data_IF_756421607299
#
_entry.id   IF_756421607299
#
_cell.length_a   1.000
_cell.length_b   1.000
_cell.length_c   1.000
_cell.angle_alpha   90.00
_cell.angle_beta   90.00
_cell.angle_gamma   90.00
#
_symmetry.space_group_name_H-M   'P 1'
#
loop_
_entity.id
_entity.type
_entity.pdbx_description
1 polymer ?
#
# COMPACT_ATOMS: atom_id res chain seq x y z
N UNK A 1 19.37 23.15 10.15
CA UNK A 1 18.51 23.29 8.45
C UNK A 1 17.47 22.07 8.49
N UNK A 2 16.11 22.54 8.49
CA UNK A 2 15.22 21.96 8.33
C UNK A 2 15.27 21.22 7.16
N UNK A 3 15.62 20.27 6.70
CA UNK A 3 16.14 19.11 5.56
C UNK A 3 14.78 18.22 5.25
N UNK A 4 14.80 17.59 4.37
CA UNK A 4 13.50 16.29 4.17
C UNK A 4 13.84 15.04 5.24
N UNK A 5 13.06 14.54 5.91
CA UNK A 5 12.70 13.46 6.74
C UNK A 5 11.67 12.44 5.86
N UNK A 6 11.98 10.87 6.23
CA UNK A 6 11.12 10.16 5.69
C UNK A 6 11.16 9.24 6.72
N UNK A 7 9.50 8.82 6.42
CA UNK A 7 9.37 8.16 7.71
C UNK A 7 8.62 6.86 7.12
N UNK A 8 9.13 5.44 6.93
CA UNK A 8 8.87 4.34 6.26
C UNK A 8 8.16 3.66 7.57
N UNK A 9 7.94 2.56 6.65
CA UNK A 9 7.05 1.71 7.64
C UNK A 9 8.25 0.82 7.96
N UNK A 10 8.09 0.23 9.52
CA UNK A 10 8.84 -0.40 10.39
C UNK A 10 10.08 -1.82 9.73
N UNK A 11 9.03 -2.37 8.48
CA UNK A 11 9.62 -3.73 7.95
C UNK A 11 9.71 -3.48 6.56
N UNK A 12 10.16 -1.93 6.22
CA UNK A 12 10.31 -1.98 5.13
C UNK A 12 11.89 -1.74 4.75
N UNK A 13 12.65 -1.96 3.98
CA UNK A 13 14.14 -1.74 3.23
C UNK A 13 13.86 -1.01 1.81
N UNK A 14 15.84 -1.45 1.63
CA UNK A 14 15.59 -1.35 -0.02
C UNK A 14 17.00 -2.11 -0.55
N UNK A 15 16.97 -2.37 -1.63
CA UNK A 15 17.88 -3.20 -2.45
C UNK A 15 18.21 -3.05 -3.50
N UNK A 16 18.92 -4.08 -4.42
CA UNK A 16 19.36 -3.66 -5.88
C UNK A 16 18.09 -3.80 -6.82
N UNK A 17 16.96 -5.00 -6.21
CA UNK A 17 15.38 -4.53 -6.50
C UNK A 17 14.54 -3.74 -6.14
N UNK A 18 14.96 -2.79 -5.82
CA UNK A 18 14.31 -1.65 -5.19
C UNK A 18 13.59 -2.10 -3.51
N UNK A 19 12.25 -1.80 -3.18
CA UNK A 19 11.60 -1.97 -1.99
C UNK A 19 11.40 -3.52 -1.80
N UNK A 20 11.79 -3.41 -0.60
CA UNK A 20 12.06 -5.13 0.41
C UNK A 20 11.38 -4.91 1.54
N UNK A 21 10.70 -5.84 2.05
CA UNK A 21 10.21 -6.66 3.17
C UNK A 21 10.28 -8.26 3.51
N UNK A 22 10.69 -8.48 4.47
CA UNK A 22 10.82 -9.64 5.16
C UNK A 22 11.48 -10.27 3.90
N UNK A 23 12.56 -9.76 4.09
CA UNK A 23 13.82 -10.53 2.84
C UNK A 23 13.12 -10.86 1.67
N UNK A 24 11.90 -10.07 1.18
CA UNK A 24 11.75 -10.37 -0.08
C UNK A 24 11.22 -8.82 -1.22
N UNK A 25 11.65 -9.26 -2.15
CA UNK A 25 11.01 -8.16 -2.80
C UNK A 25 9.90 -7.89 -2.81
N UNK A 26 9.03 -6.27 -2.39
CA UNK A 26 7.98 -6.17 -2.21
C UNK A 26 6.92 -5.96 -3.44
N UNK A 27 7.61 -5.15 -4.21
CA UNK A 27 7.00 -4.98 -5.38
C UNK A 27 6.28 -5.97 -6.45
N UNK A 28 5.02 -5.90 -6.10
CA UNK A 28 4.49 -6.45 -7.76
C UNK A 28 3.81 -5.78 -9.10
N UNK A 29 4.25 -5.86 -9.98
CA UNK A 29 4.24 -5.27 -11.11
C UNK A 29 2.16 -5.45 -11.58
N UNK A 30 1.59 -4.47 -12.18
CA UNK A 30 0.45 -4.79 -12.80
C UNK A 30 0.68 -5.70 -13.99
N UNK A 31 -0.17 -6.10 -14.66
CA UNK A 31 -0.14 -7.29 -16.08
C UNK A 31 0.90 -9.19 -15.15
N UNK A 32 1.35 -8.79 -14.11
CA UNK A 32 1.99 -9.92 -13.37
C UNK A 32 0.58 -10.59 -13.01
N UNK A 33 0.90 -12.40 -13.37
CA UNK A 33 -0.76 -12.76 -12.48
C UNK A 33 -1.97 -12.30 -13.21
N UNK A 34 -2.56 -11.65 -14.23
CA UNK A 34 -3.52 -11.38 -15.02
C UNK A 34 -4.43 -10.01 -13.43
N UNK A 35 -3.35 -9.27 -12.88
CA UNK A 35 -4.31 -8.98 -11.61
C UNK A 35 -4.37 -7.34 -12.01
N UNK A 36 -5.68 -6.70 -11.53
CA UNK A 36 -5.94 -4.99 -11.26
C UNK A 36 -4.83 -4.63 -10.67
N UNK A 37 -4.59 -2.99 -10.63
CA UNK A 37 -3.82 -2.64 -9.42
C UNK A 37 -4.44 -2.77 -8.15
N UNK A 38 -5.75 -2.52 -8.34
CA UNK A 38 -5.93 -2.65 -6.39
C UNK A 38 -5.80 -3.55 -5.60
N UNK A 39 -5.94 -4.75 -7.06
CA UNK A 39 -5.66 -6.46 -6.14
C UNK A 39 -3.80 -6.30 -5.62
N UNK A 40 -3.04 -6.56 -6.79
CA UNK A 40 -1.52 -5.91 -6.54
C UNK A 40 -1.30 -4.81 -4.97
N UNK A 41 -2.25 -4.08 -5.11
CA UNK A 41 -1.67 -2.90 -3.69
C UNK A 41 -1.98 -3.54 -2.53
N UNK A 42 -3.16 -4.90 -2.80
CA UNK A 42 -3.32 -5.59 -1.32
C UNK A 42 -2.42 -6.92 -1.02
N UNK A 43 -2.15 -7.14 -2.33
CA UNK A 43 -1.20 -8.56 -1.87
C UNK A 43 0.40 -7.54 -1.09
N UNK A 44 0.60 -6.59 -1.73
CA UNK A 44 1.57 -6.18 -1.37
C UNK A 44 1.24 -5.31 0.08
N UNK A 45 0.22 -4.71 0.77
CA UNK A 45 -0.09 -4.64 2.31
C UNK A 45 0.17 -6.08 2.50
N UNK A 46 -0.32 -6.85 2.49
CA UNK A 46 -0.67 -8.64 3.28
C UNK A 46 0.75 -8.82 3.15
N UNK A 47 1.81 -8.65 2.27
CA UNK A 47 3.62 -8.87 2.18
C UNK A 47 3.94 -7.79 3.19
N UNK A 48 3.73 -6.58 3.13
CA UNK A 48 4.64 -6.05 3.71
C UNK A 48 4.24 -6.04 5.39
N UNK A 49 2.96 -6.20 5.83
CA UNK A 49 2.38 -6.20 6.91
C UNK A 49 3.14 -8.20 7.23
N UNK A 50 3.67 -8.78 6.64
CA UNK A 50 3.95 -10.08 7.06
C UNK A 50 3.33 -11.15 7.33
N UNK A 51 1.59 -10.59 6.65
CA UNK A 51 0.27 -11.46 7.01
C UNK A 51 0.49 -12.69 5.55
N UNK A 52 1.15 -12.74 4.74
CA UNK A 52 1.89 -13.41 3.65
C UNK A 52 2.95 -13.52 3.10
N UNK A 53 3.70 -14.01 2.58
CA UNK A 53 4.99 -14.25 2.43
C UNK A 53 5.34 -13.87 0.67
N UNK A 54 5.86 -13.73 -0.09
CA UNK A 54 6.29 -13.63 -1.28
C UNK A 54 6.44 -15.08 -2.26
N UNK A 55 6.78 -15.67 -1.04
CA UNK A 55 7.07 -17.20 -1.93
C UNK A 55 5.52 -17.84 -1.92
N UNK A 56 4.26 -17.72 -1.46
CA UNK A 56 2.96 -17.57 -1.07
C UNK A 56 2.55 -17.76 -2.40
N UNK A 57 2.52 -17.03 -2.98
CA UNK A 57 2.21 -16.56 -4.19
C UNK A 57 2.87 -17.26 -5.79
N UNK A 58 3.67 -17.92 -5.50
CA UNK A 58 3.98 -18.75 -6.16
C UNK A 58 4.09 -20.61 -5.71
N UNK A 59 3.40 -20.93 -4.66
CA UNK A 59 3.46 -22.00 -4.83
C UNK A 59 2.54 -22.72 -5.35
N UNK A 60 2.41 -24.20 -5.62
CA UNK A 60 1.12 -24.87 -6.77
C UNK A 60 -0.02 -25.11 -6.42
N UNK A 61 -0.32 -24.96 -5.00
CA UNK A 61 -1.87 -24.97 -4.14
C UNK A 61 -1.54 -24.29 -3.00
N UNK A 62 -2.18 -23.15 -2.93
CA UNK A 62 -2.37 -21.91 -1.94
C UNK A 62 -3.39 -22.26 -0.88
N UNK A 63 -2.78 -21.58 -0.06
CA UNK A 63 -3.76 -21.30 1.11
C UNK A 63 -4.82 -20.70 0.83
N UNK A 64 -5.55 -21.41 1.54
CA UNK A 64 -7.04 -21.66 1.11
C UNK A 64 -7.62 -19.43 1.11
N UNK A 65 -7.17 -18.82 2.66
CA UNK A 65 -7.39 -17.46 2.53
C UNK A 65 -6.81 -16.74 1.28
N UNK A 66 -5.84 -16.96 1.00
CA UNK A 66 -4.97 -16.41 -0.10
C UNK A 66 -5.59 -16.70 -1.86
N UNK A 67 -6.52 -18.37 -1.75
CA UNK A 67 -6.72 -18.24 -2.76
C UNK A 67 -7.99 -17.54 -3.05
N UNK A 68 -8.85 -17.63 -2.27
CA UNK A 68 -9.96 -16.65 -2.24
C UNK A 68 -9.85 -15.07 -2.37
N UNK A 69 -8.62 -14.54 -2.09
CA UNK A 69 -8.09 -12.95 -1.73
C UNK A 69 -7.93 -13.40 -3.73
N UNK A 70 -7.56 -14.02 -4.08
CA UNK A 70 -6.86 -13.94 -5.73
C UNK A 70 -8.06 -14.41 -6.46
N UNK A 71 -9.06 -14.92 -5.89
CA UNK A 71 -10.18 -15.34 -6.85
C UNK A 71 -10.86 -13.85 -7.13
N UNK A 72 -11.34 -13.21 -5.85
CA UNK A 72 -11.80 -12.38 -5.63
C UNK A 72 -11.21 -11.07 -6.72
N UNK A 73 -9.80 -11.14 -6.73
CA UNK A 73 -9.12 -10.37 -7.31
C UNK A 73 -8.75 -10.00 -8.95
N UNK A 74 -8.99 -11.00 -9.32
CA UNK A 74 -8.87 -11.56 -10.58
C UNK A 74 -10.53 -11.34 -11.32
N UNK A 75 -11.44 -11.41 -10.69
CA UNK A 75 -12.83 -11.16 -11.10
C UNK A 75 -13.18 -9.78 -11.64
N UNK A 76 -12.12 -8.92 -11.07
CA UNK A 76 -12.64 -7.56 -11.35
C UNK A 76 -10.76 -6.88 -12.32
N UNK A 77 -10.26 -7.69 -12.70
CA UNK A 77 -9.03 -7.39 -13.89
C UNK A 77 -9.39 -6.11 -14.51
N UNK A 78 -10.90 -6.05 -15.32
CA UNK A 78 -10.98 -5.78 -16.40
C UNK A 78 -11.87 -4.25 -15.75
N UNK A 79 -12.74 -4.58 -14.50
CA UNK A 79 -13.45 -3.91 -14.23
C UNK A 79 -13.07 -3.04 -12.81
N UNK A 80 -11.66 -2.76 -12.71
CA UNK A 80 -10.84 -2.15 -11.78
C UNK A 80 -12.05 -2.54 -10.00
N UNK A 81 -11.36 -1.85 -8.99
CA UNK A 81 -11.86 -1.96 -7.72
C UNK A 81 -12.36 -0.94 -7.24
N UNK A 82 -13.36 -0.85 -6.49
CA UNK A 82 -13.42 -0.17 -5.55
C UNK A 82 -13.38 -0.64 -4.16
N UNK A 83 -13.68 0.61 -2.97
CA UNK A 83 -13.37 0.46 -1.70
C UNK A 83 -14.27 -1.22 -0.74
N UNK A 84 -15.29 -1.28 -1.68
CA UNK A 84 -15.85 -2.47 -1.08
C UNK A 84 -14.89 -3.74 -1.64
N UNK A 85 -14.55 -3.77 -2.99
CA UNK A 85 -13.82 -4.99 -3.03
C UNK A 85 -12.26 -5.10 -2.46
N UNK A 86 -11.65 -3.99 -2.62
CA UNK A 86 -10.39 -3.65 -1.67
C UNK A 86 -10.94 -4.52 -0.25
N UNK A 87 -12.09 -4.17 0.43
CA UNK A 87 -12.25 -5.00 1.87
C UNK A 87 -12.79 -6.02 1.94
N UNK A 88 -13.60 -6.82 0.56
CA UNK A 88 -13.59 -8.14 0.80
C UNK A 88 -12.44 -9.02 -0.37
N UNK A 89 -11.36 -8.42 -0.54
CA UNK A 89 -9.76 -9.17 -0.97
C UNK A 89 -9.38 -9.15 0.29
N UNK A 90 -9.19 -8.25 1.40
CA UNK A 90 -8.71 -8.40 2.56
C UNK A 90 -9.56 -9.24 3.36
N UNK A 91 -10.74 -9.24 3.31
CA UNK A 91 -11.75 -9.77 4.35
C UNK A 91 -10.89 -11.51 4.93
N UNK A 92 -10.37 -12.22 3.83
CA UNK A 92 -10.13 -13.67 4.64
C UNK A 92 -9.08 -13.46 5.77
N UNK A 93 -8.31 -12.92 5.90
CA UNK A 93 -7.32 -12.37 7.10
C UNK A 93 -7.43 -11.06 8.15
N UNK A 94 -9.22 -11.19 8.22
CA UNK A 94 -9.46 -10.07 9.16
C UNK A 94 -9.45 -10.44 10.85
N UNK A 95 -8.62 -11.52 11.05
CA UNK A 95 -8.37 -11.83 12.23
C UNK A 95 -7.07 -11.52 12.59
N UNK A 96 -5.79 -11.11 11.34
CA UNK A 96 -4.74 -10.59 10.95
C UNK A 96 -4.68 -9.02 11.29
N UNK A 97 -5.72 -9.09 10.56
CA UNK A 97 -5.29 -7.23 9.95
C UNK A 97 -7.08 -6.56 10.10
N UNK A 98 -6.48 -5.52 10.13
CA UNK A 98 -7.89 -4.32 10.21
C UNK A 98 -7.77 -3.75 9.03
N UNK A 99 -8.65 -3.39 8.19
CA UNK A 99 -9.05 -2.71 7.09
C UNK A 99 -9.82 -1.25 7.67
N UNK A 100 -9.84 -0.61 6.77
CA UNK A 100 -10.98 0.67 7.29
C UNK A 100 -10.53 2.12 5.84
N UNK A 101 -11.97 2.04 5.60
CA UNK A 101 -12.08 3.34 4.82
C UNK A 101 -12.16 4.58 5.67
N UNK A 102 -11.28 5.26 5.07
CA UNK A 102 -11.15 6.78 5.81
C UNK A 102 -11.60 8.02 4.98
N UNK A 103 -12.61 8.08 5.76
CA UNK A 103 -13.49 9.25 5.29
C UNK A 103 -13.94 10.21 5.62
N UNK A 104 -13.11 11.34 6.84
CA UNK A 104 -12.96 12.44 7.61
C UNK A 104 -11.81 12.76 7.94
N UNK A 105 -11.07 14.00 7.41
CA UNK A 105 -9.22 14.19 8.06
C UNK A 105 -8.52 13.05 7.28
N UNK A 106 -9.13 12.96 5.72
CA UNK A 106 -8.12 12.07 5.18
C UNK A 106 -6.80 11.76 5.14
N UNK A 107 -6.37 13.16 4.94
CA UNK A 107 -4.93 13.35 4.70
C UNK A 107 -4.33 13.63 6.22
N UNK A 108 -4.73 13.95 7.23
CA UNK A 108 -4.29 13.57 8.50
C UNK A 108 -4.46 11.95 8.76
N UNK A 109 -5.31 11.30 8.80
CA UNK A 109 -5.33 9.92 9.35
C UNK A 109 -4.77 9.50 8.51
N UNK A 110 -4.51 9.85 6.76
CA UNK A 110 -3.44 9.09 6.26
C UNK A 110 -1.82 8.97 6.92
N UNK A 111 -1.46 10.22 7.12
CA UNK A 111 -0.29 10.34 8.00
C UNK A 111 -0.47 9.80 9.48
N UNK A 112 -1.47 9.57 10.02
CA UNK A 112 -1.50 9.11 11.16
C UNK A 112 -0.43 7.41 10.98
N UNK A 113 -1.76 7.20 10.07
CA UNK A 113 -1.38 5.73 9.76
C UNK A 113 -0.32 5.01 9.78
N UNK A 114 0.26 6.15 8.47
CA UNK A 114 1.71 5.67 8.23
C UNK A 114 3.07 5.70 8.86
N UNK A 115 2.62 6.45 10.39
CA UNK A 115 3.38 6.80 11.11
C UNK A 115 3.30 5.84 11.89
N UNK A 116 1.97 4.97 12.42
CA UNK A 116 1.87 4.21 12.90
C UNK A 116 2.16 2.85 12.79
N UNK A 117 2.96 2.51 11.35
CA UNK A 117 3.42 1.30 11.07
C UNK A 117 2.27 0.39 10.16
N UNK A 118 1.26 1.28 9.81
CA UNK A 118 -0.13 1.08 8.98
C UNK A 118 -0.07 1.60 7.52
N UNK A 119 -0.52 0.99 6.52
CA UNK A 119 -0.28 1.09 5.15
C UNK A 119 -1.50 1.70 5.05
N UNK A 120 -1.34 2.44 3.54
CA UNK A 120 -2.93 3.40 3.18
C UNK A 120 -2.99 2.61 1.75
N UNK A 121 -3.79 1.84 1.07
CA UNK A 121 -4.10 2.05 -0.37
C UNK A 121 -4.99 3.17 -0.49
N UNK A 122 -4.58 3.65 -1.54
CA UNK A 122 -4.52 4.96 -2.06
C UNK A 122 -5.40 5.02 -3.60
N UNK A 123 -6.78 5.12 -3.78
CA UNK A 123 -7.10 5.60 -5.20
C UNK A 123 -7.40 6.88 -5.36
N UNK A 124 -6.72 7.44 -6.52
CA UNK A 124 -6.27 8.79 -7.13
C UNK A 124 -6.91 8.13 -8.51
N UNK A 125 -7.46 10.01 -9.06
CA UNK A 125 -7.92 10.01 -10.83
C UNK A 125 -6.53 11.72 -11.15
N UNK A 126 -6.27 11.24 -12.30
CA UNK A 126 -5.51 11.98 -13.19
C UNK A 126 -6.51 12.06 -14.39
N UNK A 127 -5.81 13.34 -15.50
CA UNK A 127 -6.68 13.52 -16.65
C UNK A 127 -6.39 12.08 -17.55
N UNK A 128 -5.12 11.09 -17.35
CA UNK A 128 -4.80 9.88 -18.36
C UNK A 128 -5.87 9.18 -17.16
N UNK A 129 -5.88 8.39 -15.99
CA UNK A 129 -6.37 7.35 -15.84
C UNK A 129 -6.58 7.54 -14.35
N UNK A 130 -7.77 6.75 -13.54
CA UNK A 130 -7.95 6.04 -12.26
C UNK A 130 -7.04 5.04 -12.25
N UNK A 131 -6.43 5.10 -10.76
CA UNK A 131 -5.24 4.09 -10.78
C UNK A 131 -5.48 3.88 -8.97
N UNK A 132 -4.79 2.58 -8.64
CA UNK A 132 -4.75 2.14 -6.97
C UNK A 132 -2.84 2.53 -6.44
N UNK A 133 -2.57 3.04 -5.49
CA UNK A 133 -1.13 2.77 -5.20
C UNK A 133 -1.24 2.23 -3.52
N UNK A 134 -0.22 1.52 -2.99
CA UNK A 134 0.10 1.37 -1.72
C UNK A 134 1.10 2.64 -1.02
N UNK A 135 0.82 3.24 -0.22
CA UNK A 135 1.68 4.27 0.37
C UNK A 135 2.25 3.42 1.58
N UNK A 136 2.93 3.29 1.39
CA UNK A 136 3.89 2.54 2.71
C UNK A 136 5.36 3.63 3.07
N UNK A 137 5.34 4.75 3.24
CA UNK A 137 6.50 5.80 4.24
C UNK A 137 4.99 7.39 3.28
N UNK A 138 6.18 8.10 4.42
CA UNK A 138 5.83 9.65 4.21
C UNK A 138 7.01 10.73 4.45
N UNK A 139 7.17 11.63 3.15
CA UNK A 139 8.11 12.21 3.22
C UNK A 139 7.78 14.15 3.62
N UNK A 140 8.65 14.55 5.16
CA UNK A 140 8.27 15.56 5.28
C UNK A 140 8.76 16.59 4.99
N UNK A 141 8.63 17.60 4.33
CA UNK A 141 9.62 19.26 3.98
C UNK A 141 9.16 19.89 5.49
N UNK A 142 10.27 20.70 5.70
CA UNK A 142 10.07 21.68 6.59
C UNK A 142 9.19 21.42 7.88
N UNK A 143 9.15 20.26 8.41
CA UNK A 143 8.37 19.46 9.58
C UNK A 143 7.12 19.39 9.06
N UNK A 144 6.58 19.18 7.82
CA UNK A 144 5.25 19.75 7.28
C UNK A 144 5.16 18.26 6.25
N UNK A 145 4.19 17.42 6.61
CA UNK A 145 3.82 16.33 6.21
C UNK A 145 3.64 16.74 4.35
N UNK A 146 4.40 16.50 3.62
CA UNK A 146 4.90 17.05 1.56
C UNK A 146 4.45 15.74 0.96
N UNK A 147 4.93 14.91 1.00
CA UNK A 147 5.09 13.81 0.28
C UNK A 147 4.38 12.09 0.67
N UNK A 148 3.48 11.62 -0.09
CA UNK A 148 3.52 10.14 0.27
C UNK A 148 4.43 9.14 -0.48
N UNK A 149 5.22 8.46 0.19
CA UNK A 149 6.00 7.35 -0.54
C UNK A 149 5.44 5.74 -1.36
N UNK A 150 5.35 5.69 -2.47
CA UNK A 150 4.10 5.04 -2.53
C UNK A 150 4.87 3.72 -4.18
N UNK A 151 4.33 2.38 -3.60
CA UNK A 151 4.30 1.59 -4.32
C UNK A 151 3.32 1.77 -5.47
N UNK A 152 3.64 2.02 -6.69
CA UNK A 152 2.99 2.02 -8.06
C UNK A 152 3.11 0.51 -8.79
N UNK A 153 1.87 -0.15 -8.65
CA UNK A 153 1.67 -1.53 -9.53
C UNK A 153 2.48 -1.15 -10.68
N UNK A 154 1.69 0.09 -11.31
CA UNK A 154 2.24 0.43 -13.26
C UNK A 154 3.19 0.69 -13.26
N UNK A 155 4.19 0.38 -12.51
CA UNK A 155 5.77 1.38 -12.61
C UNK A 155 6.52 0.04 -12.34
N UNK A 156 7.87 0.52 -12.43
CA UNK A 156 9.10 -0.62 -12.07
C UNK A 156 9.68 -0.19 -10.89
N UNK A 157 10.20 -1.47 -10.77
CA UNK A 157 11.09 -0.89 -9.50
C UNK A 157 12.16 -0.16 -9.46
N UNK A 158 12.18 0.54 -8.12
CA UNK A 158 13.58 1.37 -8.47
C UNK A 158 15.02 0.95 -7.41
N UNK A 159 15.90 0.43 -8.15
CA UNK A 159 16.92 0.26 -7.28
C UNK A 159 17.27 1.13 -6.07
N UNK A 160 17.57 0.60 -5.39
CA UNK A 160 18.07 1.05 -3.84
C UNK A 160 16.98 2.35 -3.38
N UNK A 161 15.87 1.99 -3.66
CA UNK A 161 14.75 2.91 -3.21
C UNK A 161 13.47 2.38 -2.64
N UNK A 162 13.00 2.57 -1.48
CA UNK A 162 12.16 2.22 -0.90
C UNK A 162 10.48 2.23 -1.62
N UNK A 163 10.72 2.88 -2.47
CA UNK A 163 9.25 3.55 -2.97
C UNK A 163 9.62 3.67 -4.76
N UNK A 164 8.27 3.66 -5.67
CA UNK A 164 8.69 3.90 -7.45
C UNK A 164 8.33 5.12 -7.64
N UNK A 165 7.31 5.69 -6.53
CA UNK A 165 6.28 6.91 -7.20
C UNK A 165 6.25 7.57 -5.83
N UNK A 166 5.26 9.16 -6.08
CA UNK A 166 5.32 10.01 -4.79
C UNK A 166 3.36 10.39 -5.37
N UNK A 167 3.10 10.53 -4.20
CA UNK A 167 1.77 11.55 -4.06
C UNK A 167 2.43 12.84 -3.47
N UNK A 168 2.27 13.51 -4.10
CA UNK A 168 3.54 14.58 -3.75
C UNK A 168 2.02 15.75 -3.67
N UNK A 169 2.54 16.84 -2.52
CA UNK A 169 1.66 17.92 -2.20
C UNK A 169 0.24 17.65 -1.69
N UNK A 170 0.98 16.22 -0.68
CA UNK A 170 -0.21 15.01 -0.27
C UNK A 170 -0.95 16.48 0.57
N UNK A 171 -2.51 16.08 0.91
CA UNK A 171 -3.75 17.19 1.26
C UNK A 171 -3.81 18.20 0.53
N UNK A 172 -3.21 18.50 -0.07
CA UNK A 172 -3.29 19.95 -0.66
C UNK A 172 -4.31 19.88 -2.17
N UNK A 173 -4.64 20.85 -2.68
CA UNK A 173 -5.15 21.42 -3.97
C UNK A 173 -4.16 20.99 -4.76
N UNK A 174 -2.91 20.93 -5.07
CA UNK A 174 -1.78 20.73 -5.85
C UNK A 174 -1.63 19.81 -6.02
N UNK A 175 -2.31 18.41 -5.28
CA UNK A 175 -1.50 17.00 -5.04
C UNK A 175 -1.01 16.70 -7.09
N UNK A 176 -0.18 15.84 -6.72
CA UNK A 176 0.72 15.24 -7.91
C UNK A 176 1.21 13.67 -7.96
N UNK A 177 0.68 13.18 -8.91
CA UNK A 177 1.58 11.58 -9.00
C UNK A 177 2.43 11.67 -9.71
N UNK A 178 3.95 11.37 -8.80
CA UNK A 178 5.14 11.56 -9.70
C UNK A 178 5.65 10.35 -9.70
N UNK A 179 6.56 9.51 -11.05
CA UNK A 179 6.56 8.69 -11.26
C UNK A 179 8.06 8.86 -12.26
N UNK A 180 8.94 7.34 -12.50
CA UNK A 180 9.53 7.84 -13.26
C UNK A 180 9.23 8.18 -14.68
N UNK A 181 7.87 7.59 -15.39
CA UNK A 181 7.16 8.31 -16.60
C UNK A 181 7.04 9.67 -16.82
N UNK A 182 6.58 10.36 -15.75
CA UNK A 182 5.53 11.44 -15.86
C UNK A 182 4.94 11.96 -14.31
N UNK A 183 4.52 13.23 -14.35
CA UNK A 183 4.40 14.27 -13.66
C UNK A 183 2.84 14.86 -13.40
N UNK A 184 1.98 14.37 -13.12
CA UNK A 184 0.54 14.66 -13.34
C UNK A 184 -0.47 14.85 -12.35
N UNK A 185 -1.04 16.12 -12.41
CA UNK A 185 -2.10 16.46 -11.51
C UNK A 185 -3.01 14.92 -11.08
N UNK A 186 -3.50 15.36 -10.02
CA UNK A 186 -4.24 13.81 -9.24
C UNK A 186 -4.86 14.35 -8.33
N UNK A 187 -5.76 13.54 -8.67
CA UNK A 187 -7.12 13.93 -7.36
C UNK A 187 -7.45 12.70 -6.39
N UNK A 188 -7.29 12.41 -5.20
CA UNK A 188 -7.65 11.72 -4.19
C UNK A 188 -9.23 11.08 -4.38
N UNK A 189 -9.63 10.21 -4.70
CA UNK A 189 -10.71 9.48 -4.59
C UNK A 189 -11.09 8.91 -3.28
N UNK A 190 -10.25 8.12 -2.91
CA UNK A 190 -10.64 7.33 -1.51
C UNK A 190 -9.30 6.83 -0.94
N UNK A 191 -9.09 6.28 0.42
CA UNK A 191 -7.90 6.03 0.87
C UNK A 191 -8.75 4.92 1.91
N UNK A 192 -7.98 3.58 1.59
CA UNK A 192 -8.25 2.44 2.58
C UNK A 192 -6.80 2.17 3.12
N UNK A 193 -6.85 2.35 4.79
CA UNK A 193 -5.78 1.94 5.73
C UNK A 193 -6.21 0.73 6.05
N UNK A 194 -4.84 0.26 5.92
CA UNK A 194 -4.91 -1.32 6.44
C UNK A 194 -3.64 -1.67 7.52
N UNK A 195 -3.76 -2.59 8.41
CA UNK A 195 -2.55 -2.90 9.64
C UNK A 195 -2.90 -3.85 10.01
N UNK A 196 -1.93 -4.22 11.09
CA UNK A 196 -1.58 -5.44 11.91
C UNK A 196 -2.82 -5.32 13.14
N UNK A 197 -3.94 -6.35 13.36
CA UNK A 197 -4.57 -6.26 15.07
C UNK A 197 -3.53 -6.92 15.73
N UNK A 198 -2.95 -5.22 16.83
CA UNK A 198 -2.67 -5.92 17.75
C UNK A 198 -3.16 -7.13 18.39
N UNK A 199 -2.57 -7.84 18.69
CA UNK A 199 -2.86 -8.93 19.41
C UNK A 199 -3.41 -7.99 20.75
N UNK A 200 -4.71 -8.88 21.29
CA UNK A 200 -5.10 -8.41 22.75
C UNK A 200 -3.77 -9.40 22.93
N UNK A 201 -3.02 -8.74 24.09
CA UNK A 201 -2.38 -9.70 24.83
C UNK A 201 -3.16 -10.36 25.73
N UNK A 202 -2.86 -11.45 25.27
CA UNK A 202 -2.79 -12.26 26.35
C UNK A 202 -2.49 -11.95 28.09
N UNK A 203 -3.07 -11.76 28.70
CA UNK A 203 -2.30 -10.97 30.46
C UNK A 203 -2.22 -12.25 30.83
N UNK A 204 -0.70 -12.27 30.38
CA UNK A 204 -0.12 -13.67 31.37
C UNK A 204 0.01 -13.04 32.95
N UNK A 205 -1.44 -13.39 33.71
CA UNK A 205 -1.20 -13.28 34.72
C UNK A 205 0.18 -13.80 35.57
N UNK A 206 1.00 -13.03 35.68
CA UNK A 206 2.27 -14.17 36.43
C UNK A 206 1.66 -14.81 38.34
N UNK A 207 2.06 -15.18 38.60
CA UNK A 207 1.85 -15.92 39.98
C UNK A 207 2.62 -15.17 40.67
#
# INVERSE_FOLDING_TARGET
MLGRRCVLHSQLSFGRSGAIAHQNKLLLRQGDNDMACGHHCVLMALMLLGVISRGDLHEVELHERLLETCLRGQTRYFAGCSTTHIKEQIAPFDDQVQCRHLQRDVAARTVEALESDHVCLIRFSSDSYTHWVLAVGLMYADDKPHSLLVLDPLMEGIPLTPWNALLEHWGSKKLRNTNARWSEKATVETVVQVGLRSRRGTAIQLP
#
